data_IF_930784408148
#
_entry.id   IF_930784408148
#
_cell.length_a   1.000
_cell.length_b   1.000
_cell.length_c   1.000
_cell.angle_alpha   90.00
_cell.angle_beta   90.00
_cell.angle_gamma   90.00
#
_symmetry.space_group_name_H-M   'P 1'
#
loop_
_entity.id
_entity.type
_entity.pdbx_description
1 polymer ?
#
# COMPACT_ATOMS: atom_id res chain seq x y z
N UNK A 1 1.49 -11.95 -8.52
CA UNK A 1 0.49 -12.08 -6.80
C UNK A 1 1.06 -10.98 -6.25
N UNK A 2 0.26 -9.62 -5.01
CA UNK A 2 1.14 -8.61 -4.49
C UNK A 2 2.48 -9.29 -3.59
N UNK A 3 1.89 -10.48 -2.77
CA UNK A 3 2.49 -11.03 -1.61
C UNK A 3 4.37 -11.09 -2.02
N UNK A 4 4.32 -11.57 -3.79
CA UNK A 4 5.79 -12.30 -3.85
C UNK A 4 6.27 -10.40 -4.82
N UNK A 5 5.08 -9.26 -4.73
CA UNK A 5 5.26 -7.82 -5.69
C UNK A 5 6.43 -7.51 -4.71
N UNK A 6 7.85 -6.57 -5.80
CA UNK A 6 8.47 -5.67 -4.79
C UNK A 6 8.09 -4.53 -4.23
N UNK A 7 6.86 -4.01 -4.88
CA UNK A 7 6.43 -2.70 -4.18
C UNK A 7 5.16 -3.11 -2.98
N UNK A 8 4.51 -4.33 -2.66
CA UNK A 8 3.68 -5.04 -1.47
C UNK A 8 4.64 -4.89 -0.54
N UNK A 9 3.70 -4.42 0.73
CA UNK A 9 4.88 -4.69 2.04
C UNK A 9 3.45 -5.08 2.81
N UNK A 10 3.97 -5.70 3.52
CA UNK A 10 2.41 -6.68 4.79
C UNK A 10 2.77 -5.67 5.94
N UNK A 11 1.03 -5.47 6.14
CA UNK A 11 0.71 -4.68 7.22
C UNK A 11 0.30 -6.03 8.49
N UNK A 12 1.01 -5.94 9.28
CA UNK A 12 0.87 -6.89 10.68
C UNK A 12 0.44 -5.91 11.93
N UNK A 13 -0.53 -5.04 11.62
CA UNK A 13 -1.31 -4.61 12.22
C UNK A 13 -2.76 -5.31 13.48
N UNK A 14 -2.51 -5.01 14.28
CA UNK A 14 -4.22 -6.01 15.16
C UNK A 14 -4.91 -5.49 14.32
N UNK A 15 -5.50 -4.31 13.35
CA UNK A 15 -6.94 -3.86 13.02
C UNK A 15 -7.10 -5.10 11.35
N UNK A 16 -5.60 -5.21 11.34
CA UNK A 16 -5.39 -5.61 9.38
C UNK A 16 -5.16 -7.07 9.72
N UNK A 17 -6.77 -8.25 9.24
CA UNK A 17 -5.99 -9.38 9.02
C UNK A 17 -4.85 -9.85 8.52
N UNK A 18 -4.48 -11.12 9.39
CA UNK A 18 -2.84 -11.66 7.96
C UNK A 18 -3.58 -11.96 6.74
N UNK A 19 -2.35 -11.49 5.96
CA UNK A 19 -2.32 -11.62 4.47
C UNK A 19 -2.82 -10.40 3.86
N UNK A 20 -3.04 -8.86 4.63
CA UNK A 20 -3.14 -8.23 3.96
C UNK A 20 -1.94 -6.84 4.11
N UNK A 21 -1.76 -6.01 3.65
CA UNK A 21 -0.86 -4.74 3.21
C UNK A 21 -0.72 -3.99 2.20
N UNK A 22 -0.30 -2.89 1.90
CA UNK A 22 0.36 -1.99 1.16
C UNK A 22 0.78 -2.00 -0.02
N UNK A 23 -0.10 -1.88 -1.19
CA UNK A 23 0.50 -1.67 -2.39
C UNK A 23 1.12 -0.22 -2.96
N UNK A 24 2.65 -0.30 -2.73
CA UNK A 24 3.50 1.39 -2.81
C UNK A 24 4.13 1.43 -4.18
N UNK A 25 3.13 1.09 -5.57
CA UNK A 25 3.51 0.82 -6.50
C UNK A 25 3.29 2.58 -7.45
N UNK A 26 2.39 3.32 -6.75
CA UNK A 26 2.22 4.76 -7.10
C UNK A 26 2.30 5.62 -5.72
N UNK A 27 2.76 6.76 -5.59
CA UNK A 27 2.81 7.75 -4.55
C UNK A 27 1.25 7.11 -3.92
N UNK A 28 1.31 7.47 -2.23
CA UNK A 28 -0.19 7.48 -1.80
C UNK A 28 -1.09 8.69 -2.43
N UNK A 29 -2.48 8.34 -2.39
CA UNK A 29 -3.16 9.54 -2.65
C UNK A 29 -3.47 10.42 -1.18
N UNK A 30 -3.47 11.81 -1.43
CA UNK A 30 -3.95 12.31 -0.40
C UNK A 30 -5.49 12.42 0.07
N UNK A 31 -5.94 12.14 0.91
CA UNK A 31 -7.33 12.18 1.20
C UNK A 31 -8.05 13.72 0.75
N UNK A 32 -9.72 13.88 0.54
CA UNK A 32 -9.74 15.19 0.58
C UNK A 32 -9.72 16.45 1.61
N UNK A 33 -8.81 17.33 1.92
CA UNK A 33 -9.03 18.00 2.74
C UNK A 33 -10.81 18.47 3.23
N UNK A 34 -11.00 17.91 4.50
CA UNK A 34 -12.32 18.10 4.90
C UNK A 34 -12.25 19.12 6.55
N UNK A 35 -11.22 18.62 7.04
CA UNK A 35 -10.57 19.61 8.01
C UNK A 35 -9.55 20.00 8.58
N UNK A 36 -9.74 21.58 8.92
CA UNK A 36 -8.00 22.54 9.34
C UNK A 36 -7.19 22.04 10.11
N UNK A 37 -8.06 20.97 11.35
CA UNK A 37 -7.39 20.25 12.26
C UNK A 37 -6.31 19.08 11.53
N UNK A 38 -6.73 18.45 10.22
CA UNK A 38 -5.88 17.45 9.84
C UNK A 38 -5.02 18.21 8.77
N UNK A 39 -4.56 18.84 9.47
CA UNK A 39 -3.44 20.38 8.49
C UNK A 39 -2.18 19.67 9.17
N UNK A 40 -1.95 18.87 9.86
CA UNK A 40 -0.66 18.35 11.22
C UNK A 40 -0.42 17.23 10.94
N UNK A 41 -0.97 16.28 10.19
CA UNK A 41 -0.65 14.42 9.64
C UNK A 41 -1.08 14.30 8.42
N UNK A 42 -0.75 14.77 7.87
CA UNK A 42 -0.79 14.04 6.57
C UNK A 42 0.23 12.74 6.00
N UNK A 43 -0.30 11.81 6.34
CA UNK A 43 0.48 10.90 6.02
C UNK A 43 -0.32 10.36 4.88
N UNK A 44 0.15 10.42 3.63
CA UNK A 44 -0.67 9.39 2.26
C UNK A 44 -1.39 8.11 2.65
N UNK A 45 -2.05 7.89 1.98
CA UNK A 45 -2.74 6.42 2.18
C UNK A 45 -2.19 5.50 0.62
N UNK A 46 -1.73 4.54 1.19
CA UNK A 46 -1.65 3.56 0.11
C UNK A 46 -2.67 2.56 0.24
N UNK A 47 -2.74 1.90 -1.35
CA UNK A 47 -4.22 0.93 -1.54
C UNK A 47 -3.95 -0.29 -0.86
N UNK A 48 -4.58 -0.67 0.16
CA UNK A 48 -4.86 -1.74 1.08
C UNK A 48 -5.27 -2.91 0.32
N UNK A 49 -4.61 -4.11 -0.25
CA UNK A 49 -4.48 -4.89 -0.83
C UNK A 49 -4.17 -6.66 -0.51
N UNK A 50 -5.00 -7.68 -0.67
CA UNK A 50 -4.44 -9.15 -0.34
C UNK A 50 -3.26 -9.45 -0.91
N UNK A 51 -2.92 -10.26 -0.18
CA UNK A 51 -1.59 -11.06 -0.84
C UNK A 51 -1.85 -11.55 -1.83
N UNK A 52 -2.61 -12.00 -2.40
CA UNK A 52 -3.23 -12.61 -3.47
C UNK A 52 -3.97 -11.64 -4.82
N UNK A 53 -3.85 -10.57 -4.04
CA UNK A 53 -4.59 -9.46 -5.34
C UNK A 53 -2.88 -9.61 -6.98
N UNK A 54 -3.48 -8.82 -7.59
CA UNK A 54 -2.97 -8.41 -8.96
C UNK A 54 -3.57 -7.26 -9.58
N UNK A 55 -2.56 -6.18 -9.88
CA UNK A 55 -2.71 -5.27 -10.20
C UNK A 55 -2.50 -5.55 -11.73
N UNK A 56 -1.94 -6.20 -12.53
CA UNK A 56 -1.61 -6.49 -14.03
C UNK A 56 0.32 -5.60 -14.08
N UNK A 57 0.59 -5.09 -12.98
CA UNK A 57 2.01 -4.73 -13.03
C UNK A 57 3.16 -4.81 -11.77
N UNK A 58 3.19 -6.76 -12.27
CA UNK A 58 3.75 -7.24 -10.57
C UNK A 58 5.67 -6.93 -10.93
N UNK A 59 6.37 -6.73 -10.48
CA UNK A 59 8.04 -6.89 -10.88
C UNK A 59 8.14 -7.45 -9.09
N UNK A 60 9.52 -8.45 -9.55
CA UNK A 60 10.53 -9.12 -8.73
C UNK A 60 10.75 -8.67 -7.67
N UNK A 61 11.25 -8.92 -6.34
CA UNK A 61 12.11 -8.81 -5.81
C UNK A 61 13.45 -9.33 -6.41
N UNK A 62 14.27 -8.21 -6.89
CA UNK A 62 16.10 -8.74 -7.02
C UNK A 62 16.03 -8.37 -8.69
N UNK A 63 15.30 -8.06 -9.62
CA UNK A 63 15.82 -7.75 -11.04
C UNK A 63 15.70 -6.36 -10.80
N UNK A 64 17.06 -6.00 -11.51
CA UNK A 64 17.54 -4.88 -12.00
C UNK A 64 16.65 -4.14 -12.84
N UNK A 65 16.35 -2.99 -12.97
CA UNK A 65 15.55 -2.02 -13.49
C UNK A 65 16.65 -1.24 -14.76
#
# INVERSE_FOLDING_TARGET
MCATCLHWRPENTAEHLIGWGQCRRLPPTMPPMQDEKEKLVHVGLWPHTRDADWCGEWQARGTPT
#
